data_IF_957152448475
#
_entry.id   IF_957152448475
#
_cell.length_a   1.000
_cell.length_b   1.000
_cell.length_c   1.000
_cell.angle_alpha   90.00
_cell.angle_beta   90.00
_cell.angle_gamma   90.00
#
_symmetry.space_group_name_H-M   'P 1'
#
loop_
_entity.id
_entity.type
_entity.pdbx_description
1 polymer ?
#
# COMPACT_ATOMS: atom_id res chain seq x y z
N UNK A 1 -11.08 14.12 0.76
CA UNK A 1 -11.76 13.15 1.50
C UNK A 1 -11.09 11.78 0.57
N UNK A 2 -10.05 10.63 1.51
CA UNK A 2 -9.15 9.96 0.97
C UNK A 2 -10.43 8.95 0.91
N UNK A 3 -10.26 8.16 -0.20
CA UNK A 3 -10.72 6.94 -0.52
C UNK A 3 -9.89 5.78 -1.46
N UNK A 4 -10.42 4.61 0.01
CA UNK A 4 -9.60 3.56 -0.03
C UNK A 4 -10.18 3.01 -1.38
N UNK A 5 -10.92 2.95 -1.48
CA UNK A 5 -11.79 1.62 -3.03
C UNK A 5 -11.92 2.63 -4.19
N UNK A 6 -11.56 1.92 -5.06
CA UNK A 6 -12.65 2.52 -6.50
C UNK A 6 -13.70 1.61 -6.42
N UNK A 7 -14.72 2.48 -6.13
CA UNK A 7 -16.14 2.43 -6.06
C UNK A 7 -17.22 3.43 -5.86
N UNK A 8 -18.13 3.70 -6.84
CA UNK A 8 -18.84 4.81 -6.59
C UNK A 8 -19.91 4.88 -5.41
N UNK A 9 -20.18 3.54 -4.98
CA UNK A 9 -20.93 3.24 -3.84
C UNK A 9 -20.20 2.94 -2.59
N UNK A 10 -21.02 3.32 -1.85
CA UNK A 10 -20.35 2.63 -0.38
C UNK A 10 -21.39 2.00 0.49
N UNK A 11 -21.57 0.93 1.11
CA UNK A 11 -22.36 0.15 1.58
C UNK A 11 -22.49 0.95 3.53
N UNK A 12 -23.07 1.12 4.06
CA UNK A 12 -22.97 1.41 5.49
C UNK A 12 -24.39 0.35 6.28
N UNK A 13 -23.71 -0.14 7.22
CA UNK A 13 -24.41 -0.92 8.11
C UNK A 13 -25.76 0.05 8.96
N UNK A 14 -26.76 -0.58 9.00
CA UNK A 14 -27.87 0.11 9.60
C UNK A 14 -28.49 -1.20 10.77
N UNK A 15 -29.50 -0.59 11.52
CA UNK A 15 -30.05 -1.17 12.48
C UNK A 15 -30.90 -2.42 11.82
N UNK A 16 -31.12 -2.93 10.54
CA UNK A 16 -31.59 -3.96 10.12
C UNK A 16 -30.48 -4.93 8.89
N UNK A 17 -29.44 -4.60 9.65
CA UNK A 17 -27.81 -4.84 8.63
C UNK A 17 -27.93 -6.33 9.00
N UNK A 18 -28.21 -7.81 8.42
CA UNK A 18 -27.71 -9.17 8.78
C UNK A 18 -26.32 -9.35 8.57
N UNK A 19 -25.30 -10.12 9.15
CA UNK A 19 -24.06 -10.65 9.13
C UNK A 19 -24.25 -11.96 9.42
N UNK A 20 -24.03 -13.09 8.12
CA UNK A 20 -23.75 -14.38 8.29
C UNK A 20 -22.48 -14.88 7.94
N UNK A 21 -21.68 -15.86 8.58
CA UNK A 21 -20.53 -16.28 8.41
C UNK A 21 -20.99 -17.38 7.15
N UNK A 22 -19.95 -17.12 6.36
CA UNK A 22 -19.83 -18.63 5.16
C UNK A 22 -19.23 -19.65 5.83
N UNK A 23 -19.89 -20.57 6.01
CA UNK A 23 -19.43 -22.20 6.22
C UNK A 23 -18.82 -23.13 5.53
N UNK A 24 -18.56 -22.72 4.18
CA UNK A 24 -17.93 -23.39 3.02
C UNK A 24 -16.33 -22.41 2.55
N UNK A 25 -15.34 -23.25 3.44
CA UNK A 25 -14.40 -23.27 2.70
C UNK A 25 -14.24 -23.43 1.29
N UNK A 26 -14.94 -23.52 -0.13
CA UNK A 26 -14.71 -23.45 -1.54
C UNK A 26 -15.26 -22.02 -2.12
N UNK A 27 -15.86 -20.83 -1.29
CA UNK A 27 -16.24 -19.66 -2.16
C UNK A 27 -14.71 -19.54 -2.72
N UNK A 28 -14.59 -18.85 -3.59
CA UNK A 28 -13.66 -18.59 -4.11
C UNK A 28 -13.74 -16.83 -4.29
N UNK A 29 -13.84 -16.55 -2.98
CA UNK A 29 -13.58 -14.94 -3.31
C UNK A 29 -12.14 -14.20 -2.54
N UNK A 30 -11.82 -13.71 -3.80
CA UNK A 30 -10.38 -12.67 -3.27
C UNK A 30 -9.65 -12.15 -2.48
N UNK A 31 -8.86 -12.81 -1.75
CA UNK A 31 -8.61 -11.77 -0.82
C UNK A 31 -8.26 -10.37 -0.72
N UNK A 32 -7.33 -10.23 -2.05
CA UNK A 32 -7.29 -8.43 -1.58
C UNK A 32 -7.34 -8.27 -3.48
N UNK A 33 -7.74 -6.43 -3.59
CA UNK A 33 -7.85 -6.27 -5.10
C UNK A 33 -6.83 -4.98 -5.20
N UNK A 34 -5.90 -5.28 -6.41
CA UNK A 34 -4.93 -3.78 -6.40
C UNK A 34 -5.81 -3.52 -7.90
N UNK A 35 -5.71 -2.13 -7.87
CA UNK A 35 -5.81 -1.12 -8.78
C UNK A 35 -4.45 -0.34 -9.24
N UNK A 36 -3.71 -1.47 -10.06
CA UNK A 36 -1.78 -0.73 -9.89
C UNK A 36 -2.04 0.23 -11.15
N UNK A 37 -1.06 1.05 -10.51
CA UNK A 37 -0.79 2.33 -11.50
C UNK A 37 0.41 2.25 -12.04
N UNK A 38 1.07 2.29 -13.25
CA UNK A 38 2.33 2.38 -14.39
C UNK A 38 3.43 3.56 -13.66
N UNK A 39 4.12 2.91 -12.84
CA UNK A 39 5.28 4.30 -12.93
C UNK A 39 5.45 5.18 -13.20
N UNK A 40 5.03 5.44 -14.88
CA UNK A 40 5.44 7.02 -15.76
C UNK A 40 4.01 7.39 -15.78
N UNK A 41 2.69 6.73 -15.05
CA UNK A 41 1.87 7.28 -14.60
C UNK A 41 1.59 8.46 -13.29
N UNK A 42 2.44 7.81 -12.34
CA UNK A 42 2.22 8.39 -11.29
C UNK A 42 2.24 9.96 -10.80
N UNK A 43 2.89 10.21 -11.82
CA UNK A 43 2.95 11.86 -11.25
C UNK A 43 1.11 12.52 -11.50
N UNK A 44 0.65 11.82 -12.71
CA UNK A 44 -1.33 12.27 -12.73
C UNK A 44 -1.71 11.71 -11.90
N UNK A 45 -1.34 10.89 -10.85
CA UNK A 45 -2.19 10.08 -9.84
C UNK A 45 -2.21 10.68 -8.42
N UNK A 46 -1.44 12.30 -8.38
CA UNK A 46 -0.89 13.18 -7.45
C UNK A 46 -2.67 14.08 -7.26
N UNK A 47 -2.99 14.25 -8.40
CA UNK A 47 -4.33 15.25 -8.64
C UNK A 47 -5.59 14.09 -8.01
N UNK A 48 -5.83 12.50 -7.73
CA UNK A 48 -6.38 12.23 -7.16
C UNK A 48 -6.64 11.78 -6.03
N UNK A 49 -8.20 11.87 -5.30
CA UNK A 49 -8.57 11.66 -3.82
C UNK A 49 -8.52 9.91 -3.30
N UNK A 50 -8.15 9.19 -4.66
CA UNK A 50 -7.35 7.43 -4.09
C UNK A 50 -6.17 7.47 -3.72
N UNK A 51 -6.02 6.46 -3.17
CA UNK A 51 -4.47 5.87 -2.67
C UNK A 51 -4.22 5.14 -4.44
N UNK A 52 -2.75 4.86 -4.72
CA UNK A 52 -2.29 4.37 -5.70
C UNK A 52 -1.45 2.84 -5.38
N UNK A 53 -2.08 1.83 -5.97
CA UNK A 53 -1.13 0.56 -5.90
C UNK A 53 -0.05 0.86 -7.09
N UNK A 54 0.94 -0.17 -6.39
CA UNK A 54 2.01 0.30 -7.02
C UNK A 54 2.84 -1.55 -7.27
N UNK A 55 3.30 -2.50 -8.13
CA UNK A 55 3.75 -3.46 -8.13
C UNK A 55 5.44 -3.11 -8.58
N UNK A 56 6.26 -3.62 -8.24
CA UNK A 56 7.75 -4.04 -9.49
C UNK A 56 8.75 -4.43 -8.43
N UNK A 57 10.06 -5.02 -9.16
CA UNK A 57 11.21 -5.32 -8.72
C UNK A 57 11.59 -5.15 -7.44
N UNK A 58 11.81 -5.22 -6.05
CA UNK A 58 13.00 -4.56 -5.12
C UNK A 58 14.38 -4.57 -5.75
N UNK A 59 14.80 -3.99 -6.39
CA UNK A 59 16.61 -3.92 -6.84
C UNK A 59 17.32 -3.24 -5.31
N UNK A 60 17.40 -2.45 -4.82
CA UNK A 60 18.00 -1.86 -3.98
C UNK A 60 16.56 -1.48 -2.78
N UNK A 61 17.60 -1.36 -1.17
CA UNK A 61 16.66 -0.85 -0.35
C UNK A 61 17.90 -0.33 0.99
N UNK A 62 17.64 0.97 1.56
CA UNK A 62 18.23 1.69 2.59
C UNK A 62 18.95 0.74 3.67
N UNK A 63 19.98 0.98 4.53
CA UNK A 63 19.70 0.90 5.81
C UNK A 63 18.64 1.25 6.56
N UNK A 64 18.24 0.90 8.00
CA UNK A 64 17.12 1.03 8.51
C UNK A 64 17.79 3.00 8.91
N UNK A 65 16.89 3.47 8.84
CA UNK A 65 17.34 5.04 9.51
C UNK A 65 16.12 5.30 10.49
N UNK A 66 17.09 6.31 11.45
CA UNK A 66 16.00 6.64 12.60
C UNK A 66 15.85 8.17 12.73
N UNK A 67 15.01 8.84 12.42
CA UNK A 67 14.51 10.30 12.60
C UNK A 67 13.62 10.89 13.88
N UNK A 68 14.10 12.21 14.12
CA UNK A 68 13.60 13.18 15.10
C UNK A 68 12.46 13.33 14.22
N UNK A 69 11.04 13.58 14.54
CA UNK A 69 9.86 14.00 14.20
C UNK A 69 9.96 15.48 14.65
N UNK A 70 9.58 16.56 14.02
CA UNK A 70 8.98 18.28 14.68
C UNK A 70 8.54 17.58 15.85
N UNK A 71 7.44 16.70 16.13
CA UNK A 71 6.75 16.64 17.66
C UNK A 71 7.64 15.86 18.59
N UNK A 72 9.05 15.90 18.32
CA UNK A 72 10.24 15.48 19.13
C UNK A 72 10.18 13.79 19.21
N UNK A 73 9.34 12.97 19.11
CA UNK A 73 9.05 11.50 19.00
C UNK A 73 10.14 11.22 17.47
N UNK A 74 10.54 9.97 18.02
CA UNK A 74 11.67 8.97 17.18
C UNK A 74 11.04 8.14 16.32
N UNK A 75 11.37 8.53 15.46
CA UNK A 75 10.29 7.84 13.89
C UNK A 75 11.88 6.97 12.91
N UNK A 76 11.22 5.77 12.65
CA UNK A 76 12.24 4.71 11.39
C UNK A 76 11.69 5.43 10.30
N UNK A 77 12.65 4.98 8.95
CA UNK A 77 12.29 4.55 8.17
C UNK A 77 13.58 4.06 7.13
N UNK A 78 12.95 3.44 5.89
CA UNK A 78 13.75 3.08 4.96
C UNK A 78 13.18 2.93 3.32
N UNK A 79 14.27 3.69 2.32
CA UNK A 79 14.15 3.72 1.39
C UNK A 79 14.08 2.53 0.14
N UNK A 80 13.31 1.89 -0.59
CA UNK A 80 13.07 0.89 -1.39
C UNK A 80 13.64 1.62 -2.62
N UNK A 81 14.00 1.02 -3.66
CA UNK A 81 14.19 1.20 -5.00
C UNK A 81 13.19 -0.13 -5.68
N UNK A 82 12.30 0.30 -6.61
CA UNK A 82 11.21 -0.88 -7.09
C UNK A 82 11.53 -0.55 -8.64
N UNK A 83 11.31 -1.41 -9.12
CA UNK A 83 12.11 -1.23 -10.67
C UNK A 83 10.60 -2.19 -11.36
N UNK A 84 10.31 -1.65 -12.77
CA UNK A 84 8.99 -2.02 -13.29
C UNK A 84 9.56 -2.93 -14.22
N UNK A 85 8.30 -3.43 -15.16
CA UNK A 85 8.83 -4.43 -16.71
C UNK A 85 9.79 -3.55 -17.69
N UNK A 86 9.54 -2.34 -17.50
CA UNK A 86 10.11 -1.04 -19.04
C UNK A 86 11.43 -0.76 -18.21
N UNK A 87 12.19 -0.92 -16.74
CA UNK A 87 13.03 -1.12 -16.28
C UNK A 87 12.91 0.84 -15.70
N UNK A 88 11.54 1.20 -15.36
CA UNK A 88 11.77 2.72 -14.44
C UNK A 88 11.63 2.47 -13.23
N UNK A 89 12.26 3.19 -12.75
CA UNK A 89 12.17 3.34 -11.25
C UNK A 89 11.50 4.02 -10.60
N UNK A 90 11.02 3.34 -9.35
CA UNK A 90 10.16 3.85 -8.14
C UNK A 90 10.66 4.14 -6.93
N UNK A 91 11.21 5.35 -5.90
CA UNK A 91 11.66 5.06 -4.88
C UNK A 91 10.35 4.98 -3.75
N UNK A 92 10.49 4.31 -2.81
CA UNK A 92 9.06 4.11 -1.91
C UNK A 92 9.84 3.86 -0.62
N UNK A 93 9.26 5.11 0.13
CA UNK A 93 9.65 5.20 2.24
C UNK A 93 8.70 4.27 2.78
N UNK A 94 9.20 3.07 3.42
CA UNK A 94 8.46 2.42 4.61
C UNK A 94 8.50 3.80 5.64
N UNK A 95 7.52 3.62 6.70
CA UNK A 95 7.64 4.10 7.89
C UNK A 95 7.03 3.14 9.03
N UNK A 96 7.67 3.39 10.26
CA UNK A 96 7.28 2.68 11.57
C UNK A 96 7.59 1.21 11.49
N UNK A 97 6.70 0.33 11.79
CA UNK A 97 6.83 -0.94 11.88
C UNK A 97 6.99 -1.44 10.30
N UNK A 98 6.61 -1.11 9.33
CA UNK A 98 6.43 -1.37 8.15
C UNK A 98 8.22 -1.70 7.73
N UNK A 99 9.02 -0.82 8.43
CA UNK A 99 10.42 -0.82 8.02
C UNK A 99 11.13 -2.24 9.01
N UNK A 100 10.20 -3.06 9.09
CA UNK A 100 10.95 -4.57 9.91
C UNK A 100 10.46 -5.64 9.10
N UNK A 101 9.88 -5.46 7.84
CA UNK A 101 9.25 -6.55 7.14
C UNK A 101 10.21 -6.92 6.27
N UNK A 102 11.04 -5.88 5.94
CA UNK A 102 12.10 -6.71 5.02
C UNK A 102 13.55 -6.98 5.52
N UNK A 103 13.46 -7.54 6.85
CA UNK A 103 14.73 -8.10 7.46
C UNK A 103 14.88 -9.28 7.57
N UNK A 104 13.74 -10.17 6.52
CA UNK A 104 13.83 -11.77 6.22
C UNK A 104 14.46 -11.77 4.90
N UNK A 105 15.82 -12.56 4.92
CA UNK A 105 17.22 -12.73 3.56
C UNK A 105 16.12 -12.67 2.56
N UNK A 106 16.67 -11.51 1.60
CA UNK A 106 16.61 -11.88 0.26
C UNK A 106 17.77 -12.38 -0.48
#
# INVERSE_FOLDING_TARGET
MFRPTQNDYRAYFNWNTDITPLETTGASMPRHKFTFTEFEDLAAATANTYLTDVVGVLTIHTNLQQLKRTSGNACFMRELTLENISGVKLKVTLWGESTSELTGNL
#
